data_IF_351716876649
#
_entry.id   IF_351716876649
#
_cell.length_a   1.000
_cell.length_b   1.000
_cell.length_c   1.000
_cell.angle_alpha   90.00
_cell.angle_beta   90.00
_cell.angle_gamma   90.00
#
_symmetry.space_group_name_H-M   'P 1'
#
loop_
_entity.id
_entity.type
_entity.pdbx_description
1 polymer ?
#
# COMPACT_ATOMS: atom_id res chain seq x y z
N UNK A 1 12.80 79.07 0.06
CA UNK A 1 11.94 79.32 -1.13
C UNK A 1 11.34 77.69 -1.49
N UNK A 2 10.14 77.85 -1.50
CA UNK A 2 8.80 76.90 -2.78
C UNK A 2 9.47 75.09 -2.49
N UNK A 3 8.29 75.02 -1.79
CA UNK A 3 7.41 73.53 -1.35
C UNK A 3 7.99 72.70 -3.35
N UNK A 4 8.00 71.52 -2.90
CA UNK A 4 7.48 70.15 -3.54
C UNK A 4 7.03 68.99 -2.33
N UNK A 5 5.92 68.60 -2.06
CA UNK A 5 5.01 67.83 -2.56
C UNK A 5 4.94 66.61 -2.31
N UNK A 6 4.37 66.00 -0.85
CA UNK A 6 3.76 64.36 -0.96
C UNK A 6 4.35 63.11 -2.23
N UNK A 7 4.74 62.51 -1.20
CA UNK A 7 3.34 60.73 -1.49
C UNK A 7 3.55 60.09 -0.21
N UNK A 8 2.40 59.84 0.15
CA UNK A 8 2.40 58.27 1.18
C UNK A 8 2.27 57.21 0.79
N UNK A 9 3.29 56.92 1.57
CA UNK A 9 3.53 55.63 1.03
C UNK A 9 2.93 54.56 2.32
N UNK A 10 1.49 54.07 1.94
CA UNK A 10 0.73 53.29 3.14
C UNK A 10 1.60 52.12 2.32
N UNK A 11 2.19 51.36 4.07
CA UNK A 11 2.51 49.81 3.89
C UNK A 11 1.53 49.50 4.01
N UNK A 12 0.58 48.68 3.16
CA UNK A 12 -0.15 47.28 3.77
C UNK A 12 0.69 46.31 3.96
N UNK A 13 0.13 45.51 5.51
CA UNK A 13 0.24 44.67 5.82
C UNK A 13 -0.63 43.75 5.12
N UNK A 14 0.13 42.51 4.85
CA UNK A 14 -0.07 41.42 4.57
C UNK A 14 0.02 40.11 5.42
N UNK A 15 -0.51 40.04 6.38
CA UNK A 15 -0.19 38.66 7.44
C UNK A 15 -0.49 37.94 6.63
N UNK A 16 0.41 37.13 6.33
CA UNK A 16 0.56 35.27 5.14
C UNK A 16 0.44 34.69 6.74
N UNK A 17 -1.11 33.95 6.88
CA UNK A 17 -1.25 33.12 8.11
C UNK A 17 -1.21 31.95 7.39
N UNK A 18 0.30 31.40 7.57
CA UNK A 18 0.20 30.11 7.10
C UNK A 18 -0.11 28.92 8.13
N UNK A 19 -1.26 28.37 7.27
CA UNK A 19 -1.91 27.64 8.15
C UNK A 19 -1.47 26.11 7.94
N UNK A 20 -0.65 26.21 9.02
CA UNK A 20 0.61 24.52 8.89
C UNK A 20 -0.43 23.71 9.21
N UNK A 21 -1.23 23.08 8.08
CA UNK A 21 -2.18 21.87 7.99
C UNK A 21 -1.09 20.81 8.36
N UNK A 22 -1.10 20.02 9.11
CA UNK A 22 -0.37 19.11 10.13
C UNK A 22 -1.10 17.96 9.16
N UNK A 23 -0.21 17.50 8.19
CA UNK A 23 -1.45 16.85 7.31
C UNK A 23 -0.64 15.45 8.00
N UNK A 24 -1.67 14.80 9.01
CA UNK A 24 -1.52 13.31 9.62
C UNK A 24 -1.60 12.47 8.91
N UNK A 25 -0.86 12.10 7.52
CA UNK A 25 -0.95 11.12 6.77
C UNK A 25 -0.97 9.53 7.42
N UNK A 26 -2.37 9.43 7.49
CA UNK A 26 -3.24 8.24 8.25
C UNK A 26 -2.67 7.55 6.98
N UNK A 27 -1.64 6.67 6.55
CA UNK A 27 -1.46 5.75 5.12
C UNK A 27 -2.45 4.28 5.55
N UNK A 28 -4.14 4.59 5.36
CA UNK A 28 -4.72 3.37 5.25
C UNK A 28 -4.20 2.89 3.97
N UNK A 29 -3.50 1.33 3.72
CA UNK A 29 -3.28 0.81 2.64
C UNK A 29 -4.37 1.27 1.64
N UNK A 30 -3.65 1.43 0.74
CA UNK A 30 -4.96 1.63 -0.64
C UNK A 30 -5.23 0.57 -1.37
N UNK A 31 -6.58 0.43 -0.90
CA UNK A 31 -7.78 -0.41 -1.02
C UNK A 31 -8.14 -0.33 -2.88
N UNK A 32 -7.72 -0.99 -3.66
CA UNK A 32 -8.34 -0.94 -5.04
C UNK A 32 -8.90 -1.91 -5.57
N UNK A 33 -9.83 -1.84 -6.19
CA UNK A 33 -10.73 -2.79 -7.27
C UNK A 33 -9.71 -3.09 -8.48
N UNK A 34 -9.64 -4.55 -9.01
CA UNK A 34 -9.03 -5.14 -9.60
C UNK A 34 -9.24 -6.10 -10.63
N UNK A 35 -9.12 -6.54 -11.48
CA UNK A 35 -9.37 -8.05 -12.33
C UNK A 35 -9.15 -8.93 -11.05
N UNK A 36 -8.23 -9.13 -10.07
CA UNK A 36 -7.41 -9.79 -9.34
C UNK A 36 -8.71 -10.05 -8.41
N UNK A 37 -9.35 -8.94 -7.92
CA UNK A 37 -9.65 -8.52 -6.83
C UNK A 37 -9.77 -7.34 -6.00
N UNK A 38 -9.55 -7.24 -4.82
CA UNK A 38 -9.59 -5.94 -3.90
C UNK A 38 -8.00 -6.43 -3.50
N UNK A 39 -7.02 -5.32 -4.30
CA UNK A 39 -5.98 -4.62 -3.69
C UNK A 39 -5.19 -4.38 -2.79
N UNK A 40 -4.29 -4.53 -2.23
CA UNK A 40 -3.34 -3.65 -1.49
C UNK A 40 -1.63 -3.29 -1.95
N UNK A 41 -1.56 -2.51 -1.84
CA UNK A 41 0.11 -2.31 -2.16
C UNK A 41 0.63 -2.26 -0.71
N UNK A 42 1.90 -2.94 -1.09
CA UNK A 42 3.07 -3.65 0.32
C UNK A 42 4.29 -3.38 -0.42
N UNK A 43 4.63 -2.69 1.31
CA UNK A 43 6.03 -2.14 1.02
C UNK A 43 7.18 -2.98 0.73
N UNK A 44 8.47 -3.57 0.36
CA UNK A 44 9.48 -4.24 0.79
C UNK A 44 10.01 -4.18 1.93
N UNK A 45 10.10 -4.95 2.86
CA UNK A 45 10.62 -4.98 4.30
C UNK A 45 12.57 -4.28 3.90
N UNK A 46 12.48 -3.36 4.67
CA UNK A 46 13.82 -2.23 4.70
C UNK A 46 14.47 -2.71 6.18
N UNK A 47 15.63 -2.78 5.81
CA UNK A 47 16.41 -2.99 6.95
C UNK A 47 16.88 -4.38 7.53
N UNK A 48 16.18 -5.42 6.92
CA UNK A 48 16.56 -7.13 7.32
C UNK A 48 17.43 -7.45 6.10
N UNK A 49 18.66 -7.55 6.89
CA UNK A 49 19.88 -8.09 6.43
C UNK A 49 19.70 -10.03 6.76
N UNK A 50 19.07 -10.45 6.45
CA UNK A 50 18.59 -12.13 6.76
C UNK A 50 18.37 -12.83 5.89
N UNK A 51 19.77 -13.39 4.80
CA UNK A 51 19.97 -14.38 3.84
C UNK A 51 18.89 -15.56 5.35
N UNK A 52 18.22 -16.16 5.16
CA UNK A 52 16.83 -17.34 5.11
C UNK A 52 15.76 -16.71 6.62
N UNK A 53 15.24 -15.48 6.49
CA UNK A 53 14.59 -14.79 6.97
C UNK A 53 13.06 -15.43 6.15
N UNK A 54 11.71 -15.78 6.88
CA UNK A 54 10.33 -15.38 6.25
C UNK A 54 10.16 -14.18 7.60
N UNK A 55 9.75 -12.88 6.45
CA UNK A 55 9.11 -11.71 7.73
C UNK A 55 7.48 -12.23 6.74
N UNK A 56 6.88 -12.01 7.95
CA UNK A 56 5.34 -11.71 7.72
C UNK A 56 5.00 -10.27 7.58
N UNK A 57 4.28 -9.83 6.59
CA UNK A 57 3.28 -8.37 6.47
C UNK A 57 2.24 -8.22 7.60
N UNK A 58 1.88 -7.05 7.56
CA UNK A 58 0.73 -6.48 8.71
C UNK A 58 -0.84 -7.49 7.66
N UNK A 59 -1.18 -7.73 8.74
CA UNK A 59 -3.09 -8.28 8.22
C UNK A 59 -3.73 -7.58 8.10
N UNK A 60 -4.14 -7.86 6.64
CA UNK A 60 -5.19 -6.92 6.24
C UNK A 60 -6.83 -7.14 5.93
N UNK A 61 -7.44 -6.38 6.33
CA UNK A 61 -9.29 -7.13 6.55
C UNK A 61 -9.74 -6.63 4.92
N UNK A 62 -9.76 -8.02 4.31
CA UNK A 62 -10.22 -7.37 2.91
C UNK A 62 -10.98 -8.26 2.37
N UNK A 63 -12.17 -7.60 1.78
CA UNK A 63 -13.92 -8.30 1.72
C UNK A 63 -14.02 -9.17 2.80
N UNK A 64 -14.24 -9.21 3.53
CA UNK A 64 -14.54 -10.14 5.02
C UNK A 64 -13.58 -11.31 5.14
N UNK A 65 -12.52 -11.16 4.98
CA UNK A 65 -11.04 -12.08 4.92
C UNK A 65 -10.04 -11.38 5.69
N UNK A 66 -8.96 -12.11 5.72
CA UNK A 66 -7.60 -11.71 6.34
C UNK A 66 -6.49 -11.72 5.02
N UNK A 67 -5.87 -10.50 4.41
CA UNK A 67 -5.10 -10.53 3.55
C UNK A 67 -3.50 -10.31 3.98
N UNK A 68 -2.75 -11.05 3.99
CA UNK A 68 -1.09 -10.62 4.15
C UNK A 68 -0.12 -10.93 3.38
N UNK A 69 0.86 -10.36 3.18
CA UNK A 69 1.81 -10.77 2.64
C UNK A 69 3.36 -11.49 3.10
N UNK A 70 4.24 -12.45 2.91
CA UNK A 70 5.19 -12.89 3.55
C UNK A 70 6.11 -12.79 2.37
N UNK A 71 7.69 -12.20 2.72
CA UNK A 71 8.85 -12.66 1.91
C UNK A 71 9.63 -13.20 2.47
N UNK A 72 10.26 -14.09 1.74
CA UNK A 72 11.15 -14.75 1.81
C UNK A 72 12.57 -14.44 1.47
N UNK A 73 13.77 -14.19 2.33
CA UNK A 73 15.15 -13.97 2.32
C UNK A 73 14.95 -12.53 1.88
N UNK A 74 13.97 -11.90 1.70
CA UNK A 74 14.04 -9.93 1.29
C UNK A 74 14.37 -10.25 -0.50
N UNK A 75 13.96 -10.97 -0.97
CA UNK A 75 13.74 -11.12 -2.27
C UNK A 75 12.61 -11.50 -3.04
N UNK A 76 12.21 -12.66 -2.76
CA UNK A 76 10.52 -13.42 -3.38
C UNK A 76 9.56 -12.66 -1.96
N UNK A 77 8.19 -12.40 -2.79
CA UNK A 77 6.99 -12.58 -1.82
C UNK A 77 5.92 -13.15 -2.40
N UNK A 78 4.72 -13.30 -1.49
CA UNK A 78 3.42 -13.74 -1.92
C UNK A 78 2.40 -13.56 -1.02
N UNK A 79 1.62 -13.74 -1.72
CA UNK A 79 0.09 -13.29 -0.62
C UNK A 79 -0.36 -14.30 -0.08
N UNK A 80 -1.16 -14.15 1.23
CA UNK A 80 -1.90 -15.51 1.66
C UNK A 80 -3.18 -14.61 2.24
N UNK A 81 -4.07 -15.11 1.65
CA UNK A 81 -5.63 -15.20 1.99
C UNK A 81 -6.42 -16.03 2.87
N UNK A 82 -6.92 -15.58 4.10
CA UNK A 82 -8.09 -16.40 4.47
C UNK A 82 -9.54 -15.93 4.92
N UNK A 83 -10.03 -16.79 4.24
CA UNK A 83 -11.76 -16.66 4.28
C UNK A 83 -12.53 -17.09 5.14
N UNK A 84 -13.40 -17.02 6.37
CA UNK A 84 -14.00 -17.94 6.86
C UNK A 84 -15.57 -18.96 5.98
N UNK A 85 -16.28 -18.06 5.72
CA UNK A 85 -17.44 -17.99 4.77
C UNK A 85 -17.82 -18.65 3.47
N UNK A 86 -16.74 -18.46 2.86
CA UNK A 86 -16.60 -18.44 1.06
C UNK A 86 -15.19 -18.87 0.61
N UNK A 87 -15.76 -19.10 -1.02
CA UNK A 87 -14.37 -19.59 -1.76
C UNK A 87 -13.65 -18.33 -2.07
N UNK A 88 -12.48 -18.67 -2.14
CA UNK A 88 -11.42 -17.70 -1.95
C UNK A 88 -9.90 -17.90 -2.48
N UNK A 89 -9.50 -16.62 -3.19
CA UNK A 89 -8.59 -16.79 -3.70
C UNK A 89 -7.55 -15.38 -3.39
N UNK A 90 -6.18 -15.91 -3.70
CA UNK A 90 -4.97 -14.52 -3.70
C UNK A 90 -4.44 -14.56 -4.83
N UNK A 91 -3.65 -13.04 -5.00
CA UNK A 91 -2.30 -13.12 -6.01
C UNK A 91 -1.66 -12.05 -5.55
N UNK A 92 -0.61 -12.05 -6.16
CA UNK A 92 0.41 -11.09 -6.41
C UNK A 92 0.78 -10.06 -7.44
N UNK A 93 1.13 -8.93 -7.66
CA UNK A 93 2.07 -8.32 -8.80
C UNK A 93 3.11 -7.89 -8.18
N UNK A 94 3.99 -7.68 -9.43
CA UNK A 94 5.03 -6.34 -9.22
C UNK A 94 4.92 -5.25 -10.32
N UNK A 95 5.71 -4.61 -10.10
CA UNK A 95 6.44 -3.59 -11.17
C UNK A 95 6.38 -3.76 -12.38
N UNK A 96 6.92 -4.83 -12.83
CA UNK A 96 7.09 -5.53 -13.74
C UNK A 96 5.71 -6.41 -14.34
N UNK A 97 4.50 -5.72 -13.67
CA UNK A 97 3.27 -6.14 -14.31
C UNK A 97 2.88 -8.19 -14.26
N UNK A 98 3.92 -8.71 -13.52
CA UNK A 98 3.95 -10.15 -13.74
C UNK A 98 3.08 -10.45 -12.58
N UNK A 99 2.01 -11.19 -12.80
CA UNK A 99 0.66 -11.76 -12.15
C UNK A 99 0.93 -13.08 -11.33
N UNK A 100 1.05 -13.66 -10.12
CA UNK A 100 1.62 -15.09 -9.90
C UNK A 100 -0.28 -15.11 -8.60
N UNK A 101 -1.23 -16.12 -9.66
CA UNK A 101 -2.16 -16.85 -8.55
C UNK A 101 -2.09 -17.46 -8.39
N UNK A 102 -2.71 -18.00 -7.07
CA UNK A 102 -3.25 -19.42 -6.34
C UNK A 102 -4.29 -19.84 -7.23
N UNK A 103 -4.54 -21.11 -7.00
CA UNK A 103 -5.61 -21.63 -7.01
C UNK A 103 -7.26 -20.83 -6.08
N UNK A 104 -8.15 -21.43 -6.31
CA UNK A 104 -9.46 -21.23 -5.63
C UNK A 104 -9.12 -22.03 -4.69
N UNK A 105 -9.49 -21.22 -3.12
CA UNK A 105 -9.61 -22.57 -2.31
C UNK A 105 -11.14 -22.59 -1.29
N UNK A 106 -11.37 -23.30 -0.53
CA UNK A 106 -12.42 -23.43 0.17
C UNK A 106 -12.68 -22.78 1.49
N UNK A 107 -13.39 -22.43 1.73
CA UNK A 107 -13.95 -21.44 2.93
C UNK A 107 -13.27 -21.87 4.21
N UNK A 108 -12.69 -21.42 5.22
CA UNK A 108 -11.63 -21.66 6.02
C UNK A 108 -10.12 -22.75 5.75
N UNK A 109 -9.83 -22.92 4.74
CA UNK A 109 -8.43 -23.10 4.36
C UNK A 109 -7.97 -21.53 3.95
N UNK A 110 -6.34 -21.56 4.00
CA UNK A 110 -5.93 -20.36 3.78
C UNK A 110 -5.38 -20.43 1.83
N UNK A 111 -5.73 -19.45 1.29
CA UNK A 111 -4.68 -19.54 -0.27
C UNK A 111 -3.60 -18.65 -0.35
N UNK A 112 -3.20 -19.35 -0.91
CA UNK A 112 -1.03 -19.30 -0.79
C UNK A 112 -0.58 -18.68 -2.28
N UNK A 113 -0.53 -17.52 -2.68
CA UNK A 113 0.11 -17.58 -4.04
C UNK A 113 1.49 -18.20 -3.91
N UNK A 114 1.60 -18.41 -5.93
CA UNK A 114 3.43 -18.86 -5.84
C UNK A 114 4.48 -17.76 -5.40
N UNK A 115 5.70 -17.82 -5.17
CA UNK A 115 6.32 -16.64 -5.08
C UNK A 115 6.47 -16.32 -6.29
N UNK A 116 6.44 -14.50 -6.35
CA UNK A 116 6.99 -13.59 -6.86
C UNK A 116 7.93 -12.39 -6.66
N UNK A 117 8.83 -12.81 -7.32
CA UNK A 117 10.23 -11.80 -7.42
C UNK A 117 9.85 -10.14 -7.66
N UNK A 118 9.82 -9.08 -5.65
CA UNK A 118 9.56 -8.17 -5.38
C UNK A 118 10.93 -7.54 -6.27
N UNK A 119 9.51 -6.14 -6.73
CA UNK A 119 10.91 -4.45 -7.26
C UNK A 119 10.80 -3.51 -5.71
N UNK A 120 11.61 -2.82 -6.36
CA UNK A 120 11.73 -2.09 -5.73
C UNK A 120 10.32 -1.08 -4.73
N UNK A 121 9.28 -0.73 -5.81
CA UNK A 121 8.16 -0.22 -5.82
C UNK A 121 6.82 -1.07 -6.42
N UNK A 122 5.48 -0.34 -6.02
CA UNK A 122 4.48 -0.90 -6.81
C UNK A 122 4.54 -2.40 -6.78
N UNK A 123 4.86 -3.29 -5.63
CA UNK A 123 4.51 -4.50 -5.07
C UNK A 123 2.88 -4.97 -4.30
N UNK A 124 2.21 -5.53 -4.98
CA UNK A 124 0.72 -5.36 -4.87
C UNK A 124 -0.01 -7.12 -4.06
N UNK A 125 -0.75 -6.90 -3.46
CA UNK A 125 -1.21 -8.32 -2.78
C UNK A 125 -2.93 -8.34 -3.36
N UNK A 126 -3.55 -8.96 -3.75
CA UNK A 126 -4.96 -9.23 -3.99
C UNK A 126 -5.41 -10.46 -3.00
N UNK A 127 -6.66 -9.86 -3.23
CA UNK A 127 -7.69 -10.98 -2.75
C UNK A 127 -9.36 -10.93 -3.77
N UNK A 128 -9.66 -12.27 -3.75
CA UNK A 128 -10.54 -12.42 -4.47
C UNK A 128 -11.74 -13.56 -3.86
N UNK A 129 -13.25 -13.49 -4.09
CA UNK A 129 -14.07 -13.76 -3.46
C UNK A 129 -15.16 -14.82 -4.14
N UNK A 130 -15.58 -16.17 -4.48
CA UNK A 130 -16.79 -16.34 -5.49
C UNK A 130 -17.95 -16.82 -3.78
#
# INVERSE_FOLDING_TARGET
MLKRRKKSVALVAAMAMTLSVGSTVFASPLIYDSEEGIGIEVERPTGVKTRSSIIQGDKVSVSGGTLWTTWKDGVVFRANYDHSSKTHRCSVSNDHGTVKRSRWESKGTTAKSPWLDQTFSNNKAYAATK
#
